data_IF_802190597343
#
_entry.id   IF_802190597343
#
_cell.length_a   1.000
_cell.length_b   1.000
_cell.length_c   1.000
_cell.angle_alpha   90.00
_cell.angle_beta   90.00
_cell.angle_gamma   90.00
#
_symmetry.space_group_name_H-M   'P 1'
#
loop_
_entity.id
_entity.type
_entity.pdbx_description
1 polymer ?
#
# COMPACT_ATOMS: atom_id res chain seq x y z
N UNK A 1 55.86 17.52 -17.50
CA UNK A 1 54.43 17.73 -17.93
C UNK A 1 53.99 16.08 -17.74
N UNK A 2 54.24 15.16 -17.05
CA UNK A 2 53.68 13.70 -16.65
C UNK A 2 52.72 14.12 -15.28
N UNK A 3 53.35 15.20 -14.55
CA UNK A 3 53.03 15.31 -13.10
C UNK A 3 51.86 16.30 -13.16
N UNK A 4 51.74 17.12 -14.11
CA UNK A 4 51.15 17.91 -14.37
C UNK A 4 49.39 17.70 -14.72
N UNK A 5 49.45 16.61 -15.85
CA UNK A 5 48.37 15.59 -15.93
C UNK A 5 47.87 14.62 -14.69
N UNK A 6 48.72 14.31 -13.80
CA UNK A 6 48.15 13.40 -12.30
C UNK A 6 47.95 14.63 -11.36
N UNK A 7 47.54 15.76 -11.44
CA UNK A 7 47.06 16.61 -10.48
C UNK A 7 46.16 16.62 -10.92
N UNK A 8 45.48 17.26 -12.26
CA UNK A 8 44.90 17.72 -13.09
C UNK A 8 43.67 16.10 -12.79
N UNK A 9 44.07 15.25 -12.90
CA UNK A 9 43.05 13.69 -12.90
C UNK A 9 42.54 13.86 -11.61
N UNK A 10 43.49 14.14 -10.72
CA UNK A 10 42.59 14.19 -8.94
C UNK A 10 41.39 15.03 -8.68
N UNK A 11 41.67 16.56 -9.05
CA UNK A 11 40.38 17.77 -8.50
C UNK A 11 38.81 17.16 -9.12
N UNK A 12 39.22 16.44 -10.37
CA UNK A 12 37.75 16.10 -10.99
C UNK A 12 36.73 14.77 -10.21
N UNK A 13 37.71 14.08 -9.30
CA UNK A 13 36.74 13.23 -8.28
C UNK A 13 35.95 13.86 -7.18
N UNK A 14 35.89 15.59 -6.91
CA UNK A 14 35.82 15.97 -5.94
C UNK A 14 34.49 16.92 -5.81
N UNK A 15 33.88 16.75 -6.74
CA UNK A 15 32.26 17.17 -7.40
C UNK A 15 31.69 16.54 -8.32
N UNK A 16 30.77 15.41 -7.31
CA UNK A 16 29.72 15.33 -7.64
C UNK A 16 29.18 14.09 -6.22
N UNK A 17 28.98 14.57 -4.95
CA UNK A 17 27.94 13.71 -4.50
C UNK A 17 26.94 14.54 -3.42
N UNK A 18 25.79 14.03 -4.46
CA UNK A 18 24.40 14.76 -4.05
C UNK A 18 23.71 13.60 -3.24
N UNK A 19 24.07 13.83 -1.81
CA UNK A 19 23.27 12.96 -1.50
C UNK A 19 21.99 13.65 -1.17
N UNK A 20 21.13 12.61 -1.71
CA UNK A 20 19.64 12.45 -2.09
C UNK A 20 19.20 12.96 -0.27
N UNK A 21 19.15 13.86 0.40
CA UNK A 21 18.16 14.11 1.63
C UNK A 21 17.00 13.77 1.01
N UNK A 22 16.22 12.78 2.08
CA UNK A 22 14.71 11.91 1.51
C UNK A 22 14.00 12.78 3.11
N UNK A 23 13.85 14.16 2.18
CA UNK A 23 13.08 15.30 2.45
C UNK A 23 11.93 14.78 2.66
N UNK A 24 11.38 13.92 3.49
CA UNK A 24 9.94 13.02 3.22
C UNK A 24 8.89 13.90 3.15
N UNK A 25 8.35 14.38 2.60
CA UNK A 25 6.61 15.15 1.84
C UNK A 25 6.29 14.95 3.70
N UNK A 26 6.41 15.74 3.98
CA UNK A 26 4.81 15.46 5.02
C UNK A 26 3.37 16.20 4.62
N UNK A 27 3.02 15.25 3.93
CA UNK A 27 1.58 15.76 3.19
C UNK A 27 0.55 15.54 5.08
N UNK A 28 0.57 16.49 5.49
CA UNK A 28 -0.52 16.92 6.90
C UNK A 28 -1.83 16.80 6.01
N UNK A 29 -2.06 15.30 5.58
CA UNK A 29 -3.81 15.00 4.77
C UNK A 29 -4.15 15.77 6.97
N UNK A 30 -5.61 16.27 6.61
CA UNK A 30 -5.57 16.39 7.65
C UNK A 30 -7.26 16.43 7.18
N UNK A 31 -7.49 15.36 6.30
CA UNK A 31 -8.57 14.73 6.32
C UNK A 31 -8.44 13.40 7.29
N UNK A 32 -9.40 12.68 7.96
CA UNK A 32 -9.27 11.93 8.82
C UNK A 32 -8.96 10.58 8.18
N UNK A 33 -7.56 9.74 8.34
CA UNK A 33 -6.96 8.98 8.14
C UNK A 33 -7.58 7.73 8.07
N UNK A 34 -8.52 6.97 7.12
CA UNK A 34 -9.16 5.53 6.78
C UNK A 34 -8.06 4.90 7.20
N UNK A 35 -8.15 4.11 7.89
CA UNK A 35 -6.76 3.10 7.99
C UNK A 35 -7.43 1.70 8.02
N UNK A 36 -6.80 0.71 6.82
CA UNK A 36 -7.23 -0.66 6.66
C UNK A 36 -6.66 -1.01 6.94
N UNK A 37 -6.74 -2.58 7.62
CA UNK A 37 -6.04 -3.37 8.58
C UNK A 37 -6.77 -4.68 8.54
N UNK A 38 -6.02 -5.82 8.36
CA UNK A 38 -6.38 -7.23 7.49
C UNK A 38 -5.80 -8.18 8.36
N UNK A 39 -6.73 -9.13 9.07
CA UNK A 39 -6.28 -10.29 9.97
C UNK A 39 -7.23 -11.22 9.94
N UNK A 40 -6.72 -12.67 9.94
CA UNK A 40 -4.84 -12.95 9.84
C UNK A 40 -4.53 -12.63 8.92
N UNK A 41 -3.43 -12.49 9.43
CA UNK A 41 -2.19 -12.34 8.22
C UNK A 41 -1.06 -12.76 8.80
N UNK A 42 -0.38 -13.79 7.82
CA UNK A 42 -0.73 -15.05 7.07
C UNK A 42 -2.38 -15.39 7.19
N UNK A 43 -3.27 -15.25 6.04
CA UNK A 43 -4.38 -16.13 5.93
C UNK A 43 -4.51 -17.39 5.56
N UNK A 44 -5.34 -18.29 6.13
CA UNK A 44 -5.83 -20.01 5.24
C UNK A 44 -7.16 -19.76 4.59
N UNK A 45 -8.41 -19.19 5.63
CA UNK A 45 -9.31 -19.28 4.73
C UNK A 45 -10.18 -18.11 4.99
N UNK A 46 -10.43 -17.72 6.39
CA UNK A 46 -11.65 -16.11 6.49
C UNK A 46 -10.47 -15.05 6.95
N UNK A 47 -10.67 -13.76 6.66
CA UNK A 47 -10.30 -12.59 6.94
C UNK A 47 -11.27 -11.81 7.01
N UNK A 48 -10.46 -10.87 8.54
CA UNK A 48 -11.16 -9.88 8.90
C UNK A 48 -10.51 -8.24 8.27
N UNK A 49 -11.48 -7.56 7.46
CA UNK A 49 -11.09 -6.18 7.24
C UNK A 49 -11.61 -5.17 8.26
N UNK A 50 -10.69 -4.73 9.04
CA UNK A 50 -10.76 -3.77 9.91
C UNK A 50 -10.43 -2.30 9.41
N UNK A 51 -11.81 -1.57 9.25
CA UNK A 51 -11.01 0.19 9.29
C UNK A 51 -11.25 0.79 10.05
N UNK A 52 -10.15 1.53 10.74
CA UNK A 52 -9.92 2.54 11.19
C UNK A 52 -10.25 3.95 10.95
N UNK A 53 -11.56 5.07 11.14
CA UNK A 53 -10.81 6.13 11.08
C UNK A 53 -12.85 6.50 11.53
N UNK A 54 -12.94 7.85 11.21
CA UNK A 54 -14.26 8.32 11.51
C UNK A 54 -15.38 8.61 10.71
N UNK A 55 -16.33 8.74 10.43
CA UNK A 55 -17.23 9.03 9.29
C UNK A 55 -16.74 8.15 8.05
N UNK A 56 -17.08 6.74 7.68
CA UNK A 56 -16.98 6.16 6.79
C UNK A 56 -18.22 5.38 6.08
N UNK A 57 -18.32 4.96 5.06
CA UNK A 57 -18.75 3.77 4.41
C UNK A 57 -18.17 2.95 3.45
N UNK A 58 -18.50 2.04 3.20
CA UNK A 58 -17.70 1.19 2.28
C UNK A 58 -18.41 0.72 1.21
N UNK A 59 -17.72 1.41 -0.22
CA UNK A 59 -18.37 1.15 -1.29
C UNK A 59 -18.12 -0.27 -2.09
N UNK A 60 -16.80 -1.46 -1.70
CA UNK A 60 -16.21 -1.92 -2.55
C UNK A 60 -15.20 -2.68 -1.78
N UNK A 61 -14.95 -3.84 -1.59
CA UNK A 61 -13.74 -4.32 -1.73
C UNK A 61 -13.39 -5.31 -2.48
N UNK A 62 -12.19 -5.54 -3.14
CA UNK A 62 -11.52 -6.27 -4.00
C UNK A 62 -10.34 -6.64 -3.84
N UNK A 63 -10.17 -7.28 -4.30
CA UNK A 63 -8.74 -8.36 -3.85
C UNK A 63 -7.69 -8.53 -5.14
N UNK A 64 -6.69 -8.40 -5.99
CA UNK A 64 -5.79 -8.25 -6.97
C UNK A 64 -4.59 -8.78 -6.53
N UNK A 65 -4.20 -9.83 -7.50
CA UNK A 65 -3.14 -10.64 -7.31
C UNK A 65 -1.92 -9.30 -7.41
N UNK A 66 -0.37 -10.09 -7.14
CA UNK A 66 0.50 -8.89 -7.27
C UNK A 66 0.92 -8.73 -8.90
N UNK A 67 0.16 -9.18 -9.74
CA UNK A 67 0.06 -8.80 -11.59
C UNK A 67 -0.77 -7.93 -11.82
N UNK A 68 -1.97 -7.76 -10.73
CA UNK A 68 -2.76 -6.70 -10.86
C UNK A 68 -4.60 -7.06 -11.23
N UNK A 69 -4.44 -8.67 -11.57
CA UNK A 69 -5.49 -9.55 -11.94
C UNK A 69 -6.49 -9.56 -10.93
N UNK A 70 -7.63 -9.17 -10.86
CA UNK A 70 -8.82 -8.87 -9.83
C UNK A 70 -9.41 -10.67 -9.80
N UNK A 71 -9.25 -10.87 -8.80
CA UNK A 71 -9.83 -12.53 -7.91
C UNK A 71 -11.04 -12.77 -6.69
N UNK A 72 -11.44 -11.20 -6.31
CA UNK A 72 -11.97 -11.08 -5.54
C UNK A 72 -12.89 -9.88 -5.88
N UNK A 73 -14.33 -9.49 -5.61
CA UNK A 73 -14.97 -8.30 -5.97
C UNK A 73 -16.23 -8.05 -5.09
N UNK A 74 -16.44 -7.58 -4.19
CA UNK A 74 -18.18 -7.26 -3.23
C UNK A 74 -18.26 -5.82 -3.19
N UNK A 75 -18.97 -5.91 -4.16
CA UNK A 75 -20.02 -4.07 -3.43
C UNK A 75 -20.91 -3.85 -2.45
N UNK A 76 -20.85 -3.21 -1.81
CA UNK A 76 -21.84 -2.83 -0.94
C UNK A 76 -22.59 -1.77 -0.78
N UNK A 77 -23.98 -1.42 -0.34
CA UNK A 77 -24.52 -0.16 -0.57
C UNK A 77 -24.59 0.31 0.94
N UNK A 78 -24.31 1.36 1.29
CA UNK A 78 -23.61 2.30 2.90
C UNK A 78 -23.26 1.30 3.63
N UNK A 79 -22.36 0.49 3.67
CA UNK A 79 -22.02 -0.02 4.69
C UNK A 79 -21.06 0.69 5.81
N UNK A 80 -21.78 0.80 6.78
CA UNK A 80 -20.75 1.91 7.94
C UNK A 80 -20.02 0.57 8.39
N UNK A 81 -19.81 -0.57 8.32
CA UNK A 81 -18.85 -1.90 8.87
C UNK A 81 -17.68 -1.35 9.33
N UNK A 82 -17.09 -1.63 10.27
CA UNK A 82 -15.90 -1.05 11.18
C UNK A 82 -15.44 -2.97 10.90
N UNK A 83 -16.02 -3.72 10.69
CA UNK A 83 -15.16 -5.02 10.32
C UNK A 83 -15.98 -6.18 9.19
N UNK A 84 -15.12 -6.48 8.60
CA UNK A 84 -15.96 -6.52 6.96
C UNK A 84 -15.22 -8.58 7.10
N UNK A 85 -15.68 -9.49 6.97
CA UNK A 85 -15.21 -10.66 6.79
C UNK A 85 -15.55 -10.82 5.21
N UNK A 86 -13.96 -11.72 5.17
CA UNK A 86 -14.09 -11.73 3.39
C UNK A 86 -13.34 -13.39 3.53
N UNK A 87 -14.55 -14.20 2.69
CA UNK A 87 -13.80 -15.82 2.04
C UNK A 87 -12.53 -15.89 1.40
N UNK A 88 -11.29 -16.16 1.68
CA UNK A 88 -9.91 -16.42 0.70
C UNK A 88 -9.92 -17.47 0.83
N UNK A 89 -10.46 -18.87 1.06
CA UNK A 89 -10.14 -20.12 1.19
C UNK A 89 -9.63 -20.76 -0.55
N UNK A 90 -9.87 -20.25 -1.06
CA UNK A 90 -10.08 -20.44 -2.84
C UNK A 90 -9.15 -19.71 -3.62
N UNK A 91 -8.06 -19.10 -2.71
CA UNK A 91 -7.16 -18.19 -3.12
C UNK A 91 -5.78 -19.22 -3.25
N UNK A 92 -4.99 -18.59 -4.80
CA UNK A 92 -3.66 -19.24 -4.15
C UNK A 92 -2.96 -18.97 -3.48
N UNK A 93 -1.67 -19.61 -2.71
CA UNK A 93 -0.52 -19.10 -1.87
C UNK A 93 -0.31 -18.10 -2.95
N UNK A 94 0.12 -16.98 -2.12
CA UNK A 94 0.69 -15.95 -2.38
C UNK A 94 0.46 -14.39 -2.22
N UNK A 95 1.17 -13.63 -2.31
CA UNK A 95 0.79 -12.03 -2.17
C UNK A 95 -0.45 -11.65 -2.97
N UNK A 96 -1.03 -11.00 -2.18
CA UNK A 96 -2.59 -9.85 -2.80
C UNK A 96 -2.64 -8.71 -2.17
N UNK A 97 -3.03 -7.74 -3.24
CA UNK A 97 -3.79 -6.30 -2.59
C UNK A 97 -5.03 -6.56 -2.37
N UNK A 98 -5.77 -6.12 -1.11
CA UNK A 98 -6.79 -5.63 -0.88
C UNK A 98 -7.32 -4.40 -1.07
N UNK A 99 -7.97 -3.92 -1.90
CA UNK A 99 -8.55 -2.41 -1.92
C UNK A 99 -9.69 -2.40 -1.31
N UNK A 100 -9.59 -1.17 -0.51
CA UNK A 100 -11.23 -1.04 0.21
C UNK A 100 -11.48 0.59 -0.67
N UNK A 101 -12.50 0.75 -1.46
CA UNK A 101 -13.03 1.81 -2.17
C UNK A 101 -14.50 2.35 -1.24
N UNK A 102 -14.28 3.72 -0.48
CA UNK A 102 -15.16 4.28 0.36
C UNK A 102 -16.26 5.48 -0.73
N UNK A 103 -17.37 5.55 -0.54
CA UNK A 103 -18.54 5.88 -0.93
C UNK A 103 -18.13 7.75 -1.35
N UNK A 104 -17.09 8.24 -0.35
CA UNK A 104 -17.06 9.43 -1.28
C UNK A 104 -15.14 9.35 -2.38
N UNK A 105 -15.30 8.28 -2.23
CA UNK A 105 -14.16 7.88 -3.64
C UNK A 105 -12.85 7.78 -3.15
N UNK A 106 -12.28 7.86 -2.00
CA UNK A 106 -10.89 7.79 -1.46
C UNK A 106 -10.87 6.01 -1.20
N UNK A 107 -9.75 5.65 -1.55
CA UNK A 107 -9.46 4.26 -1.51
C UNK A 107 -8.27 3.63 -0.76
N UNK A 108 -8.44 2.84 0.17
CA UNK A 108 -7.03 2.22 0.59
C UNK A 108 -6.50 0.83 0.24
N UNK A 109 -5.36 0.44 0.67
CA UNK A 109 -4.82 -0.58 0.06
C UNK A 109 -3.79 -1.74 1.26
N UNK A 110 -4.39 -2.68 1.50
CA UNK A 110 -3.62 -3.33 2.46
C UNK A 110 -3.10 -4.74 1.50
N UNK A 111 -1.90 -5.25 2.09
CA UNK A 111 -1.69 -6.48 1.88
C UNK A 111 -2.06 -7.17 2.48
N UNK A 112 -2.13 -9.02 1.98
CA UNK A 112 -2.82 -10.14 2.41
C UNK A 112 -2.00 -11.03 1.60
N UNK A 113 -1.38 -12.33 2.94
CA UNK A 113 -0.64 -13.35 2.59
C UNK A 113 -1.56 -14.61 2.76
N UNK A 114 -1.44 -15.29 1.61
CA UNK A 114 -2.39 -16.21 1.62
C UNK A 114 -1.10 -17.63 1.77
N UNK A 115 -1.66 -18.49 2.67
CA UNK A 115 -0.53 -19.67 2.32
C UNK A 115 -1.61 -21.15 2.40
#
# INVERSE_FOLDING_TARGET
MKQILLIMFLTFSALTVQAQNKGGISISNNAAEKTVKISPNPAIADVQVSIEGNQFEVKAISIYSIIGSEVFSQTYTNSSSKNIELNVRNLKKGKYMVRVMFEDGTTEVATLIKQ
#
